data_IF_930847358191
#
_entry.id   IF_930847358191
#
_cell.length_a   1.000
_cell.length_b   1.000
_cell.length_c   1.000
_cell.angle_alpha   90.00
_cell.angle_beta   90.00
_cell.angle_gamma   90.00
#
_symmetry.space_group_name_H-M   'P 1'
#
loop_
_entity.id
_entity.type
_entity.pdbx_description
1 polymer ?
#
# COMPACT_ATOMS: atom_id res chain seq x y z
N UNK A 1 -10.49 47.55 -1.40
CA UNK A 1 -10.50 46.10 -0.35
C UNK A 1 -11.23 44.78 -0.52
N UNK A 2 -10.51 43.93 -0.86
CA UNK A 2 -10.81 42.83 -1.42
C UNK A 2 -9.33 42.11 -1.83
N UNK A 3 -8.62 41.26 -0.52
CA UNK A 3 -7.06 40.75 -0.92
C UNK A 3 -7.62 39.54 -1.82
N UNK A 4 -6.41 39.54 -2.46
CA UNK A 4 -6.12 38.16 -3.26
C UNK A 4 -5.72 36.96 -2.78
N UNK A 5 -6.26 36.23 -2.81
CA UNK A 5 -6.01 34.72 -2.05
C UNK A 5 -4.22 34.92 -2.28
N UNK A 6 -3.56 34.78 -1.33
CA UNK A 6 -2.51 34.18 -1.57
C UNK A 6 -2.28 32.89 -1.90
N UNK A 7 -1.32 32.30 -2.81
CA UNK A 7 -1.03 31.26 -3.29
C UNK A 7 -0.02 31.13 -1.92
N UNK A 8 -0.53 29.42 -1.03
CA UNK A 8 0.66 29.19 0.07
C UNK A 8 1.55 28.18 -1.05
N UNK A 9 2.23 28.61 -1.56
CA UNK A 9 3.48 27.84 -1.70
C UNK A 9 4.01 27.14 -0.65
N UNK A 10 3.39 25.55 -0.73
CA UNK A 10 4.06 24.75 -0.03
C UNK A 10 5.98 24.65 -0.40
N UNK A 11 6.07 25.38 1.31
CA UNK A 11 7.64 25.01 0.89
C UNK A 11 8.74 23.75 0.32
N UNK A 12 8.94 23.65 -0.46
CA UNK A 12 10.00 22.89 -1.28
C UNK A 12 10.87 22.43 -0.40
N UNK A 13 10.53 21.28 -0.19
CA UNK A 13 11.50 20.69 0.70
C UNK A 13 12.83 20.47 -0.35
N UNK A 14 13.70 21.00 -0.01
CA UNK A 14 15.17 21.09 -0.56
C UNK A 14 15.53 19.23 -1.29
N UNK A 15 16.07 19.10 -2.32
CA UNK A 15 16.45 18.00 -2.52
C UNK A 15 17.41 17.70 -1.90
N UNK A 16 17.69 16.08 -1.71
CA UNK A 16 19.01 16.01 -0.66
C UNK A 16 20.35 16.05 -1.51
N UNK A 17 20.05 16.38 -2.75
CA UNK A 17 21.60 16.94 -3.76
C UNK A 17 21.77 18.03 -3.09
N UNK A 18 20.57 19.21 -3.48
CA UNK A 18 20.73 20.21 -2.58
C UNK A 18 20.98 20.69 -1.52
N UNK A 19 20.62 19.71 -0.62
CA UNK A 19 21.16 19.83 1.18
C UNK A 19 22.30 19.60 1.29
N UNK A 20 23.13 18.43 0.56
CA UNK A 20 24.59 18.02 0.52
C UNK A 20 24.98 19.16 0.02
N UNK A 21 25.25 19.69 -1.48
CA UNK A 21 25.83 20.87 -2.40
C UNK A 21 26.01 21.80 -1.01
N UNK A 22 24.59 22.29 -0.74
CA UNK A 22 25.20 23.59 0.48
C UNK A 22 25.49 22.88 1.69
N UNK A 23 25.82 22.21 2.15
CA UNK A 23 26.53 21.77 3.36
C UNK A 23 27.40 21.35 3.31
N UNK A 24 28.88 21.08 1.84
CA UNK A 24 29.50 21.15 0.87
C UNK A 24 30.20 22.74 1.04
N UNK A 25 29.06 23.60 0.93
CA UNK A 25 29.51 24.93 0.48
C UNK A 25 29.68 25.86 2.19
N UNK A 26 28.94 25.35 2.12
CA UNK A 26 29.45 25.62 4.07
C UNK A 26 30.11 25.19 5.18
N UNK A 27 30.09 23.83 4.94
CA UNK A 27 31.14 22.96 5.87
C UNK A 27 32.24 22.14 4.80
N UNK A 28 32.91 22.75 3.61
CA UNK A 28 33.57 22.08 2.99
C UNK A 28 34.74 20.77 4.07
N UNK A 29 35.68 21.42 4.77
CA UNK A 29 36.98 20.66 5.30
C UNK A 29 35.94 19.54 6.53
N UNK A 30 35.14 19.60 6.63
CA UNK A 30 34.76 18.32 7.53
C UNK A 30 33.71 17.58 6.94
N UNK A 31 33.30 17.91 5.77
CA UNK A 31 32.69 17.12 4.42
C UNK A 31 33.65 16.10 3.78
N UNK A 32 34.94 16.90 3.76
CA UNK A 32 36.07 16.44 3.05
C UNK A 32 36.35 15.23 3.54
N UNK A 33 36.52 15.55 4.92
CA UNK A 33 37.30 14.56 6.21
C UNK A 33 36.00 13.12 6.19
N UNK A 34 35.11 13.37 6.26
CA UNK A 34 34.19 12.48 6.09
C UNK A 34 34.14 11.83 4.98
N UNK A 35 34.01 11.94 3.96
CA UNK A 35 34.18 11.65 2.72
C UNK A 35 35.32 10.79 2.16
N UNK A 36 36.56 11.40 2.63
CA UNK A 36 37.92 10.96 2.43
C UNK A 36 38.03 9.94 3.07
N UNK A 37 37.48 9.68 4.51
CA UNK A 37 37.51 8.66 5.30
C UNK A 37 36.84 7.37 4.94
N UNK A 38 35.72 7.77 4.24
CA UNK A 38 34.54 6.47 3.50
C UNK A 38 35.26 5.67 2.94
N UNK A 39 36.29 7.14 1.48
CA UNK A 39 36.92 6.28 0.50
C UNK A 39 38.19 5.38 1.10
N UNK A 40 38.88 5.52 2.01
CA UNK A 40 40.05 5.30 2.72
C UNK A 40 40.09 3.56 3.39
N UNK A 41 38.62 3.37 3.76
CA UNK A 41 37.96 2.09 4.17
C UNK A 41 38.30 0.86 3.01
N UNK A 42 38.47 1.64 1.76
CA UNK A 42 38.50 0.84 0.72
C UNK A 42 37.54 0.65 -0.77
N UNK A 43 37.11 0.31 -1.81
CA UNK A 43 36.07 -0.22 -2.41
C UNK A 43 35.40 -1.38 -1.40
N UNK A 44 33.82 -0.62 -1.31
CA UNK A 44 33.10 -1.90 -0.25
C UNK A 44 32.11 -1.03 -0.41
N UNK A 45 30.89 -2.16 0.22
CA UNK A 45 29.72 -1.78 0.80
C UNK A 45 29.59 -1.34 2.25
N UNK A 46 29.07 -0.06 2.70
CA UNK A 46 28.81 0.45 4.39
C UNK A 46 27.92 0.43 4.07
N UNK A 47 26.91 0.02 5.53
CA UNK A 47 25.82 0.11 6.43
C UNK A 47 25.73 1.32 7.18
N UNK A 48 24.44 2.04 7.68
CA UNK A 48 24.40 3.25 8.27
C UNK A 48 25.10 3.28 9.21
N UNK A 49 25.34 2.22 9.79
CA UNK A 49 25.45 2.50 11.22
C UNK A 49 27.81 2.54 11.25
N UNK A 50 27.95 2.08 10.48
CA UNK A 50 29.48 2.59 9.92
C UNK A 50 29.58 3.89 9.35
N UNK A 51 28.53 4.86 8.43
CA UNK A 51 28.68 5.75 7.85
C UNK A 51 28.53 6.64 9.18
N UNK A 52 27.66 6.24 10.14
CA UNK A 52 27.62 7.37 11.35
C UNK A 52 29.03 7.21 11.93
N UNK A 53 29.50 5.94 12.31
CA UNK A 53 30.77 5.84 12.97
C UNK A 53 31.81 6.23 12.37
N UNK A 54 32.07 6.54 10.88
CA UNK A 54 33.08 7.42 10.39
C UNK A 54 32.83 9.11 10.31
N UNK A 55 31.53 9.28 10.60
CA UNK A 55 31.23 11.02 10.86
C UNK A 55 31.75 10.80 12.27
N UNK A 56 31.63 10.51 13.00
CA UNK A 56 31.55 10.69 14.48
C UNK A 56 33.04 10.90 14.54
N UNK A 57 34.14 10.05 13.67
CA UNK A 57 35.36 9.64 14.02
C UNK A 57 35.81 10.87 12.98
N UNK A 58 35.19 11.72 11.99
CA UNK A 58 35.95 12.49 11.21
C UNK A 58 36.03 14.08 12.22
N UNK A 59 35.26 14.20 12.50
CA UNK A 59 34.34 15.38 13.45
C UNK A 59 34.69 15.45 14.59
N UNK A 60 35.50 15.88 15.40
CA UNK A 60 35.88 16.29 16.73
C UNK A 60 34.17 16.73 17.95
N UNK A 61 33.92 16.31 18.68
CA UNK A 61 32.84 16.74 19.34
C UNK A 61 32.11 17.91 19.19
N UNK A 62 33.38 18.75 19.72
CA UNK A 62 33.04 20.07 19.55
C UNK A 62 32.86 20.82 18.29
N UNK A 63 33.01 20.31 17.38
CA UNK A 63 32.16 20.65 16.01
C UNK A 63 31.19 19.84 15.78
N UNK A 64 30.98 18.68 16.03
CA UNK A 64 29.94 18.03 15.82
C UNK A 64 28.88 18.21 16.78
N UNK A 65 28.45 19.18 18.25
CA UNK A 65 27.74 20.37 18.48
C UNK A 65 27.17 21.35 17.62
N UNK A 66 28.33 21.86 16.84
CA UNK A 66 27.63 22.84 15.55
C UNK A 66 27.28 22.61 14.62
N UNK A 67 26.75 21.21 14.15
CA UNK A 67 26.93 20.74 13.04
C UNK A 67 25.70 20.04 13.17
N UNK A 68 25.45 19.33 15.06
CA UNK A 68 23.73 18.60 15.35
C UNK A 68 22.57 19.64 14.74
N UNK A 69 21.94 18.59 14.08
CA UNK A 69 20.47 19.14 13.73
C UNK A 69 20.91 20.10 12.12
N UNK A 70 22.16 20.06 11.79
CA UNK A 70 23.10 20.57 10.32
C UNK A 70 22.37 19.51 9.07
N UNK A 71 21.60 20.44 8.34
CA UNK A 71 21.28 19.73 6.80
C UNK A 71 21.81 18.66 6.55
N UNK A 72 23.21 18.07 7.10
CA UNK A 72 23.80 16.82 6.44
C UNK A 72 24.15 16.09 7.49
N UNK A 73 24.19 16.41 8.69
CA UNK A 73 24.01 15.35 9.76
C UNK A 73 22.61 14.65 9.36
N UNK A 74 21.54 15.00 9.18
CA UNK A 74 20.14 14.63 8.83
C UNK A 74 20.44 13.20 7.92
N UNK A 75 20.85 13.91 6.75
CA UNK A 75 21.20 13.09 5.23
C UNK A 75 22.14 11.94 5.44
N UNK A 76 23.28 11.77 6.78
CA UNK A 76 23.96 10.79 6.73
C UNK A 76 23.15 9.76 7.52
N UNK A 77 22.18 10.42 8.91
CA UNK A 77 21.15 9.55 9.72
C UNK A 77 20.37 9.19 8.82
N UNK A 78 19.60 9.57 7.72
CA UNK A 78 19.10 9.02 6.74
C UNK A 78 19.29 7.99 5.36
N UNK A 79 20.90 7.87 5.23
CA UNK A 79 21.47 7.20 5.05
C UNK A 79 21.17 5.53 5.35
N UNK A 80 20.77 5.10 4.14
CA UNK A 80 21.01 3.76 4.97
C UNK A 80 22.42 2.45 4.06
N UNK A 81 22.53 2.60 2.93
CA UNK A 81 24.14 2.27 2.77
C UNK A 81 24.92 3.34 2.05
N UNK A 82 25.79 3.04 2.03
CA UNK A 82 26.51 3.62 1.06
C UNK A 82 27.73 2.78 0.29
N UNK A 83 27.96 3.23 -1.06
CA UNK A 83 28.30 2.20 -1.73
C UNK A 83 30.26 3.27 -2.27
N UNK A 84 31.12 2.68 -2.52
CA UNK A 84 32.51 3.15 -2.32
C UNK A 84 32.83 2.65 -3.43
N UNK A 85 33.42 3.51 -4.64
CA UNK A 85 34.03 2.70 -5.61
C UNK A 85 35.05 4.34 -6.07
N UNK A 86 36.31 4.49 -5.35
CA UNK A 86 37.46 5.83 -5.62
C UNK A 86 37.08 6.03 -6.91
N UNK A 87 37.12 7.64 -7.14
CA UNK A 87 36.93 8.28 -6.02
C UNK A 87 35.46 8.76 -5.51
N UNK A 88 34.50 7.62 -5.96
CA UNK A 88 33.40 8.13 -5.88
C UNK A 88 32.54 7.42 -4.45
N UNK A 89 31.89 8.14 -3.60
CA UNK A 89 30.61 7.80 -2.63
C UNK A 89 28.97 7.88 -2.71
N UNK A 90 28.29 6.85 -3.83
CA UNK A 90 27.22 6.78 -3.72
C UNK A 90 26.08 6.50 -2.66
N UNK A 91 25.35 7.12 -2.26
CA UNK A 91 24.39 7.22 -0.77
C UNK A 91 23.10 6.81 -1.31
N UNK A 92 22.44 5.70 -0.97
CA UNK A 92 21.02 5.27 -0.57
C UNK A 92 20.66 6.02 0.49
N UNK A 93 19.94 6.98 0.60
CA UNK A 93 19.25 7.99 1.66
C UNK A 93 17.60 7.67 1.73
N UNK A 94 17.08 7.41 2.85
CA UNK A 94 15.99 6.93 3.06
C UNK A 94 14.87 8.21 4.33
N UNK A 95 15.27 9.50 3.51
CA UNK A 95 14.03 10.51 4.94
C UNK A 95 12.93 10.07 5.42
N UNK A 96 12.22 9.48 4.62
CA UNK A 96 10.94 8.84 5.16
C UNK A 96 10.67 7.72 4.69
N UNK A 97 9.76 6.66 5.30
CA UNK A 97 9.06 5.36 4.95
C UNK A 97 8.70 5.52 3.66
N UNK A 98 9.12 4.99 2.40
CA UNK A 98 8.92 4.53 1.34
C UNK A 98 9.16 5.89 0.39
N UNK A 99 9.84 6.78 0.80
CA UNK A 99 10.80 7.77 0.08
C UNK A 99 12.50 7.77 -0.14
N UNK A 100 12.96 7.47 -1.42
CA UNK A 100 14.56 7.10 -1.54
C UNK A 100 14.44 8.28 -2.54
N UNK A 101 16.22 8.51 -1.92
CA UNK A 101 16.59 9.92 -2.45
C UNK A 101 18.24 8.98 -3.11
N UNK A 102 18.84 8.99 -4.23
CA UNK A 102 19.86 8.47 -4.43
C UNK A 102 21.21 9.81 -5.25
N UNK A 103 22.28 9.63 -4.73
CA UNK A 103 23.54 10.84 -4.86
C UNK A 103 24.61 10.05 -5.01
N UNK A 104 25.48 10.88 -5.59
CA UNK A 104 26.83 10.56 -5.92
C UNK A 104 27.62 10.96 -5.30
N UNK A 105 28.96 11.44 -4.88
CA UNK A 105 30.11 12.58 -4.10
C UNK A 105 31.12 12.54 -4.98
N UNK A 106 31.75 12.69 -5.68
CA UNK A 106 32.96 12.80 -6.24
C UNK A 106 33.72 13.44 -4.56
N UNK A 107 34.95 12.61 -4.12
CA UNK A 107 35.42 13.32 -3.41
C UNK A 107 36.53 14.13 -3.61
N UNK A 108 36.79 14.11 -4.98
CA UNK A 108 38.08 14.68 -5.36
C UNK A 108 37.65 16.33 -5.85
N UNK A 109 36.48 15.75 -6.29
CA UNK A 109 36.27 17.39 -7.39
C UNK A 109 35.42 18.02 -5.92
N UNK A 110 34.25 17.46 -5.15
CA UNK A 110 33.47 17.74 -4.53
C UNK A 110 31.87 18.09 -4.78
N UNK A 111 32.42 17.41 -6.05
CA UNK A 111 31.00 17.30 -7.08
C UNK A 111 29.69 16.70 -6.67
N UNK A 112 28.09 16.81 -6.31
CA UNK A 112 27.45 16.27 -5.68
C UNK A 112 26.24 15.69 -6.99
N UNK A 113 26.02 14.54 -7.77
CA UNK A 113 25.08 14.54 -8.72
C UNK A 113 24.07 13.27 -7.86
N UNK A 114 22.73 14.03 -8.48
CA UNK A 114 21.82 13.13 -8.13
C UNK A 114 21.57 11.87 -9.45
N UNK A 115 21.29 10.51 -8.45
CA UNK A 115 20.92 9.43 -8.94
C UNK A 115 19.32 9.00 -9.38
N UNK A 116 19.64 8.07 -10.51
CA UNK A 116 18.22 7.66 -10.70
C UNK A 116 18.59 6.47 -10.14
N UNK A 117 17.22 5.53 -9.85
CA UNK A 117 17.35 4.09 -9.41
C UNK A 117 17.77 3.20 -10.18
N UNK A 118 17.86 3.22 -12.01
CA UNK A 118 19.05 2.37 -12.59
C UNK A 118 20.37 2.96 -12.22
N UNK A 119 20.61 3.97 -12.71
CA UNK A 119 22.36 4.41 -12.21
C UNK A 119 22.76 4.12 -10.68
N UNK A 120 22.17 3.80 -9.84
CA UNK A 120 22.63 3.69 -8.80
C UNK A 120 22.64 2.06 -8.19
N UNK A 121 21.56 1.52 -9.11
CA UNK A 121 22.16 0.05 -8.75
C UNK A 121 23.40 -0.34 -9.40
N UNK A 122 23.40 -0.03 -10.61
CA UNK A 122 24.62 -0.08 -11.83
C UNK A 122 25.87 0.26 -11.04
N UNK A 123 25.82 1.25 -10.35
CA UNK A 123 26.87 1.62 -9.28
C UNK A 123 27.46 0.38 -8.83
N UNK A 124 26.13 -0.18 -7.74
CA UNK A 124 26.53 -1.49 -7.16
C UNK A 124 27.03 -2.89 -7.90
N UNK A 125 26.69 -2.48 -8.90
CA UNK A 125 27.08 -3.37 -9.91
C UNK A 125 28.35 -3.45 -10.43
N UNK A 126 29.14 -2.81 -10.17
CA UNK A 126 30.50 -2.25 -10.69
C UNK A 126 31.20 -3.13 -9.42
N UNK A 127 30.77 -2.59 -8.10
CA UNK A 127 31.26 -2.72 -7.14
C UNK A 127 31.88 -4.31 -7.75
N UNK A 128 31.29 -5.42 -7.89
CA UNK A 128 31.47 -6.83 -7.91
C UNK A 128 31.55 -7.33 -9.40
N UNK A 129 30.96 -6.66 -10.69
CA UNK A 129 31.61 -7.14 -12.03
C UNK A 129 32.61 -6.35 -12.87
N UNK A 130 32.44 -4.99 -11.94
CA UNK A 130 33.57 -4.18 -12.58
C UNK A 130 33.82 -3.35 -14.45
N UNK A 131 32.01 -4.28 -15.20
CA UNK A 131 32.13 -3.61 -16.01
C UNK A 131 30.65 -3.52 -17.00
N UNK A 132 30.43 -2.92 -16.88
CA UNK A 132 28.67 -3.01 -17.39
C UNK A 132 27.76 -3.51 -18.66
N UNK A 133 26.84 -4.41 -18.42
CA UNK A 133 26.48 -4.91 -19.96
C UNK A 133 25.32 -4.52 -20.41
N UNK A 134 25.26 -4.12 -21.78
CA UNK A 134 24.82 -2.91 -22.27
C UNK A 134 23.05 -3.48 -22.33
N UNK A 135 22.75 -4.84 -22.24
CA UNK A 135 21.57 -4.94 -22.71
C UNK A 135 20.97 -5.80 -21.05
N UNK A 136 21.08 -5.57 -19.45
CA UNK A 136 20.73 -6.26 -18.68
C UNK A 136 19.37 -6.13 -18.55
N UNK A 137 18.35 -6.69 -17.64
CA UNK A 137 17.12 -7.11 -17.75
C UNK A 137 16.80 -6.82 -16.25
N UNK A 138 16.41 -5.70 -16.81
CA UNK A 138 15.71 -4.50 -15.60
C UNK A 138 13.98 -4.67 -15.72
N UNK A 139 13.51 -5.09 -14.36
CA UNK A 139 12.85 -5.60 -13.92
C UNK A 139 11.59 -3.97 -13.25
N UNK A 140 10.54 -3.55 -14.76
CA UNK A 140 10.58 -2.61 -13.55
C UNK A 140 8.84 -2.39 -13.83
N UNK A 141 8.03 -2.81 -12.54
CA UNK A 141 6.30 -2.96 -12.02
C UNK A 141 5.46 -1.52 -12.03
N UNK A 142 6.48 -0.28 -12.29
CA UNK A 142 5.62 0.79 -12.36
C UNK A 142 4.88 1.58 -13.50
N UNK A 143 5.19 1.01 -14.55
CA UNK A 143 4.00 1.33 -15.68
C UNK A 143 3.15 0.34 -15.05
N UNK A 144 3.34 -1.29 -15.31
CA UNK A 144 1.89 -1.70 -15.14
C UNK A 144 1.37 -1.42 -13.81
N UNK A 145 1.43 -0.35 -13.10
CA UNK A 145 0.81 0.22 -11.61
C UNK A 145 -0.03 1.40 -11.84
N UNK A 146 0.51 2.18 -12.87
CA UNK A 146 -0.22 3.51 -13.33
C UNK A 146 -1.50 3.89 -13.11
N UNK A 147 -3.01 2.69 -13.27
CA UNK A 147 -4.07 2.75 -13.36
C UNK A 147 -4.50 2.98 -11.88
N UNK A 148 -3.51 2.36 -10.97
CA UNK A 148 -3.57 2.22 -9.86
C UNK A 148 -3.51 3.47 -8.69
N UNK A 149 -4.21 4.08 -8.08
CA UNK A 149 -4.18 5.70 -7.57
C UNK A 149 -3.00 5.08 -6.08
N UNK A 150 -1.83 5.93 -5.63
CA UNK A 150 -0.86 6.09 -4.67
C UNK A 150 -1.12 6.91 -3.97
N UNK A 151 -1.26 6.30 -2.96
CA UNK A 151 -1.51 7.29 -1.60
C UNK A 151 0.17 7.84 -1.54
N UNK A 152 0.34 8.96 -0.94
CA UNK A 152 0.99 9.84 -1.13
C UNK A 152 1.93 9.69 0.77
N UNK A 153 1.09 9.34 1.75
CA UNK A 153 1.27 9.96 2.57
C UNK A 153 1.58 8.17 3.20
N UNK A 154 2.66 8.79 4.43
CA UNK A 154 3.39 7.50 5.05
C UNK A 154 2.31 6.25 6.03
N UNK A 155 1.68 7.30 6.98
CA UNK A 155 0.35 6.86 7.47
C UNK A 155 -0.79 5.74 6.49
N UNK A 156 -0.64 5.51 5.24
CA UNK A 156 -1.66 4.89 4.55
C UNK A 156 -0.95 3.93 4.31
N UNK A 157 0.24 3.71 4.10
CA UNK A 157 0.85 2.26 4.34
C UNK A 157 0.12 1.23 5.09
N UNK A 158 0.05 -0.09 4.42
CA UNK A 158 -1.34 -0.81 5.08
C UNK A 158 -1.99 -0.39 5.35
N UNK A 159 -2.64 0.53 5.15
CA UNK A 159 -3.76 0.90 4.77
C UNK A 159 -4.71 0.62 3.48
N UNK A 160 -4.51 -0.23 2.50
CA UNK A 160 -4.81 -0.02 1.14
C UNK A 160 -6.34 0.31 0.92
N UNK A 161 -7.00 -1.03 1.46
CA UNK A 161 -7.86 -1.18 1.29
C UNK A 161 -9.47 0.03 1.83
N UNK A 162 -8.64 0.44 3.11
CA UNK A 162 -9.30 2.23 3.15
C UNK A 162 -9.09 3.22 1.91
N UNK A 163 -7.93 3.37 0.89
CA UNK A 163 -7.91 4.15 0.23
C UNK A 163 -8.74 3.34 -0.76
N UNK A 164 -8.50 2.60 -1.39
CA UNK A 164 -9.32 1.80 -2.50
C UNK A 164 -10.97 2.34 -2.04
N UNK A 165 -11.48 1.87 -1.05
CA UNK A 165 -12.95 2.16 -0.88
C UNK A 165 -13.21 3.91 -0.73
N UNK A 166 -12.40 4.49 -0.45
CA UNK A 166 -12.23 6.33 -0.94
C UNK A 166 -12.48 6.34 -2.52
N UNK A 167 -11.33 6.00 -2.82
CA UNK A 167 -11.48 6.05 -4.41
C UNK A 167 -12.72 5.08 -5.36
N UNK A 168 -12.87 4.21 -4.86
CA UNK A 168 -14.12 3.53 -5.74
C UNK A 168 -15.71 4.16 -4.96
N UNK A 169 -15.89 4.34 -4.00
CA UNK A 169 -16.68 5.42 -3.50
C UNK A 169 -16.97 6.50 -4.18
N UNK A 170 -15.23 7.26 -4.45
CA UNK A 170 -15.72 8.72 -5.36
C UNK A 170 -16.14 8.45 -6.45
N UNK A 171 -15.51 7.57 -7.42
CA UNK A 171 -15.91 7.14 -8.70
C UNK A 171 -17.15 6.75 -9.16
N UNK A 172 -17.77 6.09 -7.88
CA UNK A 172 -19.56 5.55 -8.22
C UNK A 172 -19.92 6.58 -7.63
N UNK A 173 -19.82 7.60 -7.30
CA UNK A 173 -20.65 9.17 -7.08
C UNK A 173 -20.88 10.18 -8.57
N UNK A 174 -19.48 9.83 -9.15
CA UNK A 174 -19.10 10.52 -10.11
C UNK A 174 -20.16 10.21 -11.72
N UNK A 175 -20.50 9.41 -11.99
CA UNK A 175 -20.98 8.31 -12.84
C UNK A 175 -21.87 7.23 -12.44
N UNK A 176 -22.89 7.60 -13.03
CA UNK A 176 -24.29 6.26 -13.09
C UNK A 176 -23.65 5.23 -14.10
N UNK A 177 -22.84 4.81 -14.90
CA UNK A 177 -22.58 3.83 -15.64
C UNK A 177 -21.50 3.06 -14.74
N UNK A 178 -20.92 3.86 -13.75
CA UNK A 178 -20.18 3.02 -12.92
C UNK A 178 -20.40 2.15 -12.00
N UNK A 179 -21.68 2.12 -11.56
CA UNK A 179 -22.76 1.07 -10.78
C UNK A 179 -22.86 -0.15 -11.41
N UNK A 180 -22.77 0.05 -12.98
CA UNK A 180 -22.85 -1.41 -14.19
C UNK A 180 -21.87 -2.27 -13.00
N UNK A 181 -21.25 -2.34 -13.05
CA UNK A 181 -20.13 -3.26 -12.74
C UNK A 181 -20.68 -4.21 -11.04
N UNK A 182 -21.50 -3.01 -10.49
CA UNK A 182 -21.88 -3.53 -9.21
C UNK A 182 -23.15 -4.63 -9.13
N UNK A 183 -24.13 -4.06 -9.95
CA UNK A 183 -25.13 -4.57 -10.59
C UNK A 183 -24.61 -6.08 -11.11
N UNK A 184 -23.95 -5.81 -11.90
CA UNK A 184 -23.24 -6.90 -12.93
C UNK A 184 -22.58 -8.27 -12.00
N UNK A 185 -22.09 -7.71 -10.83
CA UNK A 185 -21.77 -8.95 -9.68
C UNK A 185 -22.29 -9.49 -9.07
N UNK A 186 -23.54 -8.73 -8.50
CA UNK A 186 -24.37 -9.13 -7.99
C UNK A 186 -25.10 -10.18 -8.79
N UNK A 187 -25.20 -9.90 -9.90
CA UNK A 187 -26.78 -11.05 -10.73
C UNK A 187 -25.51 -12.07 -11.10
N UNK A 188 -24.16 -11.49 -11.26
CA UNK A 188 -23.11 -13.09 -11.74
C UNK A 188 -22.96 -14.08 -10.78
N UNK A 189 -23.66 -13.49 -9.05
CA UNK A 189 -23.06 -14.26 -8.37
C UNK A 189 -23.99 -15.67 -8.09
N UNK A 190 -23.30 -16.68 -7.90
CA UNK A 190 -23.97 -18.06 -8.01
C UNK A 190 -22.99 -18.82 -7.09
N UNK A 191 -23.00 -19.73 -6.33
CA UNK A 191 -22.64 -20.76 -5.39
C UNK A 191 -23.48 -22.19 -5.30
N UNK A 192 -22.62 -23.12 -5.94
CA UNK A 192 -23.05 -24.45 -6.12
C UNK A 192 -24.26 -24.76 -6.76
N UNK A 193 -24.59 -23.66 -8.05
CA UNK A 193 -25.61 -23.92 -8.84
C UNK A 193 -26.84 -22.69 -8.30
N UNK A 194 -26.72 -22.25 -7.19
CA UNK A 194 -27.74 -21.65 -6.97
C UNK A 194 -27.63 -20.29 -7.33
N UNK A 195 -28.19 -19.27 -7.73
CA UNK A 195 -28.44 -17.80 -7.89
C UNK A 195 -28.46 -17.24 -6.59
N UNK A 196 -27.38 -16.29 -6.08
CA UNK A 196 -27.30 -15.67 -4.88
C UNK A 196 -27.32 -13.71 -5.33
N UNK A 197 -28.09 -13.41 -4.23
CA UNK A 197 -28.22 -11.78 -4.64
C UNK A 197 -29.65 -11.51 -5.38
N UNK A 198 -29.32 -11.43 -6.60
CA UNK A 198 -30.10 -11.22 -7.88
C UNK A 198 -30.14 -11.88 -9.18
N UNK A 199 -31.81 -12.46 -9.39
CA UNK A 199 -31.40 -12.77 -10.46
C UNK A 199 -31.91 -12.38 -11.99
N UNK A 200 -31.88 -13.09 -12.91
CA UNK A 200 -32.14 -12.26 -14.43
C UNK A 200 -33.20 -11.38 -14.41
N UNK A 201 -34.34 -10.68 -14.14
CA UNK A 201 -35.46 -10.63 -13.72
C UNK A 201 -34.70 -8.71 -13.90
N UNK A 202 -33.51 -8.91 -13.23
CA UNK A 202 -32.73 -7.32 -12.97
C UNK A 202 -32.11 -7.01 -13.82
N UNK A 203 -32.60 -6.22 -14.30
CA UNK A 203 -30.95 -5.98 -15.83
C UNK A 203 -30.50 -4.67 -15.63
N UNK A 204 -31.15 -3.47 -15.26
CA UNK A 204 -30.87 -2.04 -15.05
C UNK A 204 -30.71 -1.40 -14.11
N UNK A 205 -30.14 -0.65 -13.15
CA UNK A 205 -30.06 0.12 -12.05
C UNK A 205 -31.16 0.83 -11.51
N UNK A 206 -32.47 1.20 -12.76
CA UNK A 206 -33.89 1.69 -12.41
C UNK A 206 -34.60 0.02 -11.50
N UNK A 207 -34.78 -0.45 -12.80
CA UNK A 207 -35.25 -2.39 -12.45
C UNK A 207 -34.55 -2.62 -10.83
N UNK A 208 -33.31 -2.44 -10.42
CA UNK A 208 -32.40 -2.84 -9.26
C UNK A 208 -33.42 -1.94 -8.24
N UNK A 209 -33.26 -0.34 -7.75
CA UNK A 209 -34.14 0.39 -7.33
C UNK A 209 -34.86 0.39 -7.00
N UNK A 210 -36.09 0.06 -7.93
CA UNK A 210 -37.30 0.00 -8.18
C UNK A 210 -37.74 -1.75 -7.28
N UNK A 211 -36.50 -2.45 -7.10
CA UNK A 211 -37.57 -3.80 -6.71
C UNK A 211 -36.82 -3.88 -5.38
N UNK A 212 -35.70 -3.35 -4.65
CA UNK A 212 -35.06 -2.89 -3.58
C UNK A 212 -36.30 -1.53 -2.37
N UNK A 213 -36.58 -0.95 -3.69
CA UNK A 213 -38.13 -0.03 -2.39
C UNK A 213 -39.16 -0.90 -2.15
N UNK A 214 -39.09 -1.89 -3.22
CA UNK A 214 -40.46 -2.59 -3.20
C UNK A 214 -40.35 -3.64 -1.91
N UNK A 215 -39.18 -4.17 -1.78
CA UNK A 215 -38.63 -5.33 -0.88
C UNK A 215 -38.74 -4.79 0.55
N UNK A 216 -38.43 -3.29 0.72
CA UNK A 216 -38.25 -2.58 1.83
C UNK A 216 -39.17 -2.25 2.42
N UNK A 217 -40.18 -1.84 1.37
CA UNK A 217 -41.95 -1.67 1.94
C UNK A 217 -42.20 -3.26 2.57
N UNK A 218 -42.36 -4.25 1.78
CA UNK A 218 -42.26 -5.81 2.12
C UNK A 218 -42.02 -5.61 3.87
N UNK A 219 -40.47 -5.86 3.25
CA UNK A 219 -40.32 -6.09 4.89
C UNK A 219 -40.81 -5.73 5.82
N UNK A 220 -41.03 -3.85 6.07
CA UNK A 220 -41.22 -3.14 6.81
C UNK A 220 -42.66 -3.12 7.58
N UNK A 221 -43.06 -4.17 7.52
CA UNK A 221 -44.28 -4.98 7.22
C UNK A 221 -44.78 -6.31 8.15
N UNK A 222 -42.79 -6.53 8.32
CA UNK A 222 -43.09 -7.84 8.64
C UNK A 222 -42.18 -7.79 10.54
N UNK A 223 -42.33 -8.88 11.35
CA UNK A 223 -41.82 -8.75 12.49
C UNK A 223 -40.34 -9.00 12.33
N UNK A 224 -39.60 -7.99 12.88
CA UNK A 224 -38.04 -8.42 12.76
C UNK A 224 -37.18 -9.36 12.81
N UNK A 225 -37.88 -10.45 13.09
CA UNK A 225 -37.24 -11.62 13.76
C UNK A 225 -37.54 -12.93 12.25
N UNK A 226 -38.65 -12.48 11.67
CA UNK A 226 -39.04 -13.18 10.25
C UNK A 226 -37.93 -13.80 10.01
N UNK A 227 -38.41 -15.46 9.62
CA UNK A 227 -37.25 -15.92 9.01
C UNK A 227 -37.13 -15.50 7.61
N UNK A 228 -35.94 -15.92 6.96
CA UNK A 228 -35.97 -16.13 4.97
C UNK A 228 -37.21 -16.83 4.24
N UNK A 229 -37.12 -17.78 5.42
CA UNK A 229 -37.99 -18.58 4.50
C UNK A 229 -39.15 -18.18 4.12
N UNK A 230 -40.05 -17.42 5.10
CA UNK A 230 -41.22 -16.80 5.07
C UNK A 230 -41.54 -16.19 4.25
N UNK A 231 -40.88 -15.35 3.68
CA UNK A 231 -40.75 -14.29 2.58
C UNK A 231 -39.85 -14.58 1.27
N UNK A 232 -38.94 -15.28 1.30
CA UNK A 232 -38.34 -15.75 -0.28
C UNK A 232 -39.03 -15.79 -1.56
N UNK A 233 -40.39 -16.36 -1.37
CA UNK A 233 -40.83 -16.23 -2.52
C UNK A 233 -41.70 -14.64 -3.19
N UNK A 234 -41.36 -14.06 -2.13
CA UNK A 234 -42.12 -12.87 -2.20
C UNK A 234 -41.07 -11.93 -2.99
N UNK A 235 -39.60 -11.85 -2.43
CA UNK A 235 -38.21 -11.37 -3.13
C UNK A 235 -37.93 -12.34 -4.40
N UNK A 236 -37.98 -13.38 -4.51
CA UNK A 236 -37.47 -14.03 -5.71
C UNK A 236 -38.22 -13.46 -6.97
N UNK A 237 -40.28 -13.16 -6.68
CA UNK A 237 -40.87 -12.59 -7.66
C UNK A 237 -40.22 -11.11 -8.05
N UNK A 238 -39.65 -10.14 -7.15
CA UNK A 238 -39.19 -9.08 -7.35
C UNK A 238 -37.45 -9.40 -7.91
N UNK A 239 -37.00 -10.71 -8.14
CA UNK A 239 -35.72 -10.37 -8.42
C UNK A 239 -34.84 -10.57 -7.57
N UNK A 240 -35.04 -10.86 -6.48
CA UNK A 240 -34.09 -10.57 -4.96
C UNK A 240 -34.03 -12.19 -4.68
N UNK A 241 -33.07 -13.34 -4.43
CA UNK A 241 -32.21 -14.30 -4.38
C UNK A 241 -31.89 -14.74 -2.83
N UNK A 242 -30.99 -15.33 -2.39
CA UNK A 242 -30.30 -15.69 -0.96
C UNK A 242 -29.32 -14.84 -0.92
N UNK A 243 -29.28 -14.40 0.54
CA UNK A 243 -27.82 -14.12 0.80
C UNK A 243 -27.90 -12.29 1.01
N UNK A 244 -29.25 -11.55 1.71
CA UNK A 244 -29.42 -10.62 1.91
C UNK A 244 -29.32 -10.67 3.58
N UNK A 245 -29.30 -12.02 4.16
CA UNK A 245 -29.95 -11.84 5.81
C UNK A 245 -30.84 -13.36 5.85
N UNK A 246 -30.34 -13.58 6.99
CA UNK A 246 -31.40 -14.25 7.61
C UNK A 246 -32.70 -14.44 8.25
N UNK A 247 -32.71 -13.26 8.56
CA UNK A 247 -33.94 -12.25 8.74
C UNK A 247 -34.82 -11.28 8.34
N UNK A 248 -35.44 -11.03 8.41
CA UNK A 248 -36.08 -9.77 7.77
C UNK A 248 -35.46 -8.11 8.54
N UNK A 249 -35.12 -8.36 9.46
CA UNK A 249 -34.25 -6.99 10.10
C UNK A 249 -33.25 -7.73 8.98
N UNK A 250 -32.38 -8.24 9.15
CA UNK A 250 -31.10 -9.13 8.42
C UNK A 250 -30.71 -8.48 6.75
N UNK A 251 -32.01 -8.88 6.27
CA UNK A 251 -32.41 -8.44 5.38
C UNK A 251 -32.25 -6.97 5.42
N UNK A 252 -33.46 -6.42 5.49
CA UNK A 252 -33.38 -4.74 5.54
C UNK A 252 -32.36 -3.92 5.67
N UNK A 253 -31.89 -4.39 6.66
CA UNK A 253 -30.06 -3.75 6.90
C UNK A 253 -29.36 -3.78 5.31
N UNK A 254 -29.04 -4.84 5.37
CA UNK A 254 -28.43 -4.97 3.86
C UNK A 254 -28.89 -4.71 2.36
N UNK A 255 -29.93 -4.50 2.37
CA UNK A 255 -30.79 -3.27 1.19
C UNK A 255 -30.75 -2.22 1.61
N UNK A 256 -31.09 -1.61 2.91
CA UNK A 256 -30.75 -0.29 2.97
C UNK A 256 -29.43 0.19 2.66
N UNK A 257 -28.38 -0.31 2.89
CA UNK A 257 -27.07 -0.27 2.25
C UNK A 257 -26.63 -0.12 1.09
N UNK A 258 -27.04 -1.23 0.28
CA UNK A 258 -27.13 -1.14 -1.39
C UNK A 258 -28.17 0.32 -1.53
N UNK A 259 -29.08 0.38 -1.13
CA UNK A 259 -30.08 2.02 -1.51
C UNK A 259 -29.23 2.81 -1.56
N UNK A 260 -28.66 3.23 -0.35
CA UNK A 260 -27.51 4.22 0.42
C UNK A 260 -26.74 4.43 -0.91
N UNK A 261 -26.01 3.53 -1.31
CA UNK A 261 -25.04 3.30 -2.15
C UNK A 261 -25.46 3.58 -3.51
N UNK A 262 -26.65 3.46 -3.93
CA UNK A 262 -27.03 3.98 -5.13
C UNK A 262 -27.83 5.19 -5.19
N UNK A 263 -27.93 5.68 -4.03
CA UNK A 263 -27.72 7.04 -4.01
C UNK A 263 -27.07 8.51 -3.31
N UNK A 264 -25.97 8.20 -2.51
CA UNK A 264 -24.85 8.41 -2.36
C UNK A 264 -23.46 7.85 -1.67
N UNK A 265 -22.85 6.92 -2.64
CA UNK A 265 -21.84 6.16 -2.37
C UNK A 265 -20.51 6.96 -1.29
N UNK A 266 -20.62 5.89 -0.02
CA UNK A 266 -19.68 6.22 0.73
C UNK A 266 -18.33 5.46 0.92
N UNK A 267 -17.59 5.48 1.27
CA UNK A 267 -16.42 4.71 1.67
C UNK A 267 -17.11 3.50 2.82
N UNK A 268 -17.57 4.11 3.45
CA UNK A 268 -17.42 2.73 5.01
C UNK A 268 -19.01 1.97 4.44
N UNK A 269 -19.91 2.89 4.07
CA UNK A 269 -21.29 1.92 3.50
C UNK A 269 -20.81 0.75 2.14
N UNK A 270 -20.38 1.21 1.19
CA UNK A 270 -19.09 0.10 0.22
C UNK A 270 -18.32 -0.40 0.92
N UNK A 271 -17.41 -0.68 1.93
CA UNK A 271 -17.18 -1.65 2.91
C UNK A 271 -18.22 -2.17 4.03
N UNK A 272 -18.84 -1.98 3.94
CA UNK A 272 -19.91 -3.03 4.89
C UNK A 272 -20.67 -3.49 3.91
N UNK A 273 -21.13 -2.70 2.86
CA UNK A 273 -22.17 -4.10 1.99
C UNK A 273 -21.25 -4.93 1.15
N UNK A 274 -20.23 -4.64 0.69
CA UNK A 274 -19.13 -5.73 0.30
C UNK A 274 -18.87 -6.63 1.33
N UNK A 275 -18.24 -6.74 2.19
CA UNK A 275 -18.62 -7.36 3.53
C UNK A 275 -19.55 -8.25 3.91
N UNK A 276 -20.50 -7.70 3.68
CA UNK A 276 -21.88 -8.70 3.87
C UNK A 276 -22.43 -9.65 2.81
N UNK A 277 -21.52 -9.38 1.29
CA UNK A 277 -21.98 -10.44 0.10
C UNK A 277 -21.69 -11.74 0.75
N UNK A 278 -22.16 -12.26 0.42
CA UNK A 278 -21.57 -14.11 0.85
C UNK A 278 -20.59 -14.75 -0.07
N UNK A 279 -19.44 -14.28 -0.43
CA UNK A 279 -18.74 -14.65 -1.40
C UNK A 279 -17.69 -15.59 -1.10
N UNK A 280 -17.28 -15.72 0.37
CA UNK A 280 -16.10 -16.65 0.81
C UNK A 280 -16.90 -17.60 1.29
N UNK A 281 -16.69 -18.91 0.07
CA UNK A 281 -17.68 -20.43 0.93
C UNK A 281 -15.99 -21.44 1.10
N UNK A 282 -15.22 -21.38 -0.24
CA UNK A 282 -14.23 -22.43 -0.01
C UNK A 282 -12.42 -21.89 0.17
N UNK A 283 -11.91 -21.82 1.23
CA UNK A 283 -10.60 -21.30 0.98
C UNK A 283 -9.67 -22.59 0.70
N UNK A 284 -8.69 -21.60 -0.01
CA UNK A 284 -7.10 -22.36 -0.08
C UNK A 284 -6.51 -21.70 0.78
N UNK A 285 -5.32 -22.39 1.25
CA UNK A 285 -4.15 -21.90 1.76
C UNK A 285 -3.10 -22.94 1.34
N UNK A 286 -2.19 -22.26 0.91
CA UNK A 286 -0.93 -23.09 0.54
C UNK A 286 0.47 -22.47 1.61
N UNK A 287 1.14 -23.80 1.75
CA UNK A 287 2.13 -23.87 2.79
C UNK A 287 2.93 -24.90 2.32
N UNK A 288 3.43 -24.87 1.13
CA UNK A 288 4.21 -25.86 0.93
C UNK A 288 5.59 -26.31 1.54
N UNK A 289 6.42 -25.74 2.19
CA UNK A 289 7.13 -25.91 2.91
C UNK A 289 7.54 -26.49 4.13
N UNK A 290 8.40 -27.22 5.08
CA UNK A 290 8.15 -27.55 6.29
C UNK A 290 7.30 -28.77 6.77
N UNK A 291 7.24 -28.90 7.72
CA UNK A 291 6.64 -30.16 8.26
C UNK A 291 4.92 -29.83 8.53
N UNK A 292 4.15 -29.69 8.06
CA UNK A 292 2.92 -29.25 8.09
C UNK A 292 2.35 -30.58 9.07
N UNK A 293 2.16 -30.23 9.69
CA UNK A 293 1.09 -30.74 10.99
C UNK A 293 0.24 -30.25 12.72
N UNK A 294 -0.21 -31.05 12.79
CA UNK A 294 -1.52 -30.30 14.24
C UNK A 294 -0.07 -30.35 15.36
N UNK A 295 0.38 -31.59 15.24
CA UNK A 295 1.20 -32.03 16.44
C UNK A 295 2.31 -32.52 16.36
N UNK A 296 3.65 -32.57 16.71
CA UNK A 296 4.83 -33.02 17.02
C UNK A 296 5.85 -32.74 15.63
N UNK A 297 5.12 -31.94 15.35
CA UNK A 297 6.20 -30.82 13.70
C UNK A 297 6.89 -29.65 14.49
N UNK A 298 6.81 -28.91 15.51
CA UNK A 298 7.08 -27.97 16.02
C UNK A 298 8.92 -27.92 16.39
N UNK A 299 9.98 -27.18 15.72
CA UNK A 299 11.32 -27.21 15.96
C UNK A 299 11.77 -28.16 15.27
N UNK A 300 11.32 -28.86 13.90
CA UNK A 300 11.71 -29.44 13.29
C UNK A 300 12.07 -28.32 11.78
N UNK A 301 13.25 -28.42 11.06
CA UNK A 301 13.70 -27.75 9.77
C UNK A 301 12.20 -27.22 9.39
N UNK A 302 12.49 -25.92 8.87
CA UNK A 302 11.32 -24.77 8.42
C UNK A 302 10.23 -25.01 9.02
N UNK A 303 10.00 -25.75 10.37
CA UNK A 303 8.65 -25.66 11.14
C UNK A 303 8.66 -25.11 12.03
N UNK A 304 7.94 -23.82 12.36
CA UNK A 304 7.52 -23.01 13.06
C UNK A 304 6.51 -22.65 13.13
N UNK A 305 6.22 -20.88 13.53
CA UNK A 305 5.48 -19.90 13.64
C UNK A 305 4.34 -20.12 12.08
N UNK A 306 5.22 -20.45 11.24
CA UNK A 306 4.02 -20.38 9.82
C UNK A 306 2.90 -21.88 10.46
N UNK A 307 3.51 -22.55 10.73
CA UNK A 307 2.44 -23.81 10.90
C UNK A 307 1.46 -23.87 12.21
N UNK A 308 1.75 -23.13 13.07
CA UNK A 308 1.04 -22.14 14.40
C UNK A 308 -0.36 -21.38 13.30
N UNK A 309 0.23 -20.64 12.78
CA UNK A 309 -0.71 -19.43 12.10
C UNK A 309 -1.64 -20.43 11.06
N UNK A 310 -1.10 -20.92 10.80
CA UNK A 310 -2.08 -21.75 9.60
C UNK A 310 -2.74 -22.65 10.19
N UNK A 311 -2.14 -23.47 10.82
CA UNK A 311 -3.58 -24.25 11.48
C UNK A 311 -4.36 -23.71 12.59
N UNK A 312 -4.36 -22.63 13.37
CA UNK A 312 -5.35 -21.66 13.58
C UNK A 312 -6.47 -21.38 12.66
N UNK A 313 -5.95 -21.23 11.90
CA UNK A 313 -7.05 -21.13 10.62
C UNK A 313 -7.99 -22.19 10.22
N UNK A 314 -7.50 -23.37 10.20
CA UNK A 314 -7.78 -24.49 10.23
C UNK A 314 -8.83 -25.10 10.48
N UNK A 315 -8.91 -24.81 12.16
CA UNK A 315 -9.64 -24.95 13.22
C UNK A 315 -10.93 -24.02 13.02
N UNK A 316 -10.57 -22.91 13.00
CA UNK A 316 -12.31 -22.06 12.87
C UNK A 316 -12.58 -22.56 11.78
N UNK A 317 -12.54 -22.94 10.93
CA UNK A 317 -13.41 -23.03 9.53
C UNK A 317 -13.94 -24.27 9.54
N UNK A 318 -13.87 -25.53 10.87
CA UNK A 318 -14.57 -26.80 10.53
C UNK A 318 -15.44 -26.78 11.80
N UNK A 319 -16.07 -25.69 12.17
CA UNK A 319 -17.05 -25.20 13.40
C UNK A 319 -17.95 -24.49 12.73
#
# INVERSE_FOLDING_TARGET
MGEAAGDRVLSRLHSVRERIGDSLSAHPNELVAVFTRLVNLGNGMLQSHQIIAEYNTAIPEAEREKLKDGAFEDVLRAAQEAIVISPWVALAIRPRPGVWEYVRVNVSELAVEELSVPEYLQFKEQLVEGSNKDFMLELDFEPFNASFPRPSLSKSIGNGVQFLNRHLSSKLFHDKESMYPLLNFLRAHNYKGMTMMLNDRIRSLSALQGALRKAEEHLSGLPADTPYSDFHHRFQELGLEKGWGDCAKRAQETLHLLLDLLEAPDPSTLEKFLGTIPMVFNVVILSPHGYFAQANVLGYPDTGGQVITSCIVYTWSSD
#
